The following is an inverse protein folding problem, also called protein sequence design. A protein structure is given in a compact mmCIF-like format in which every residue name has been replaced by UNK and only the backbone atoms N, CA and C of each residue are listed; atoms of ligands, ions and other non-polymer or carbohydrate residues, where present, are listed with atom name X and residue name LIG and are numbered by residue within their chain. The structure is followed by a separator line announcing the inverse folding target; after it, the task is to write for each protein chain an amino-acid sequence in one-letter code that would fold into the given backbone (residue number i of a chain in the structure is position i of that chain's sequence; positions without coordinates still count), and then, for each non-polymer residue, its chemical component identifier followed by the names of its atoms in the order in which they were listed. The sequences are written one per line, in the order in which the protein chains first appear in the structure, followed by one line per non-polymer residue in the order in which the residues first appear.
data_IF_831850027061
#
_entry.id   IF_831850027061
#
_cell.length_a   1.000
_cell.length_b   1.000
_cell.length_c   1.000
_cell.angle_alpha   90.00
_cell.angle_beta   90.00
_cell.angle_gamma   90.00
#
_symmetry.space_group_name_H-M   'P 1'
#
loop_
_entity.id
_entity.type
_entity.pdbx_description
1 polymer ?
#
# COMPACT_ATOMS: atom_id res chain seq x y z
N UNK A 1 -0.35 19.24 14.57
CA UNK A 1 -0.72 18.43 14.30
C UNK A 1 -1.83 17.91 13.03
N UNK A 2 -1.94 17.51 11.51
CA UNK A 2 -2.81 17.56 10.58
C UNK A 2 -3.56 16.15 10.55
N UNK A 3 -3.06 14.48 11.08
CA UNK A 3 -3.21 13.96 11.27
C UNK A 3 -2.75 12.69 12.20
N UNK A 4 -3.28 11.89 12.87
CA UNK A 4 -2.91 11.04 13.21
C UNK A 4 -3.50 9.30 12.81
N UNK A 5 -2.37 8.45 13.11
CA UNK A 5 -2.34 6.83 12.14
C UNK A 5 -2.34 5.97 13.02
N UNK A 6 -2.45 4.89 13.40
CA UNK A 6 -2.65 3.48 14.28
C UNK A 6 -2.91 2.41 13.02
N UNK A 7 -2.03 1.06 13.61
CA UNK A 7 -2.39 -0.06 13.29
C UNK A 7 -3.57 -0.43 12.88
N UNK A 8 -3.85 -1.18 12.04
CA UNK A 8 -5.38 -2.13 12.07
C UNK A 8 -4.81 -3.71 12.03
N UNK A 9 -5.88 -4.17 12.90
CA UNK A 9 -5.73 -5.73 12.88
C UNK A 9 -6.68 -6.09 11.87
N UNK A 10 -6.37 -7.39 10.90
CA UNK A 10 -7.11 -7.73 9.82
C UNK A 10 -7.85 -8.72 10.65
N UNK A 11 -9.35 -9.15 10.52
CA UNK A 11 -10.24 -10.14 10.79
C UNK A 11 -11.42 -10.67 9.81
N UNK A 12 -11.83 -11.84 9.55
CA UNK A 12 -12.69 -12.39 8.85
C UNK A 12 -14.02 -11.88 9.39
N UNK A 13 -14.86 -12.68 8.30
CA UNK A 13 -16.61 -12.39 8.27
C UNK A 13 -17.22 -12.46 10.06
N UNK A 14 -16.14 -13.48 10.29
CA UNK A 14 -16.78 -13.98 11.89
C UNK A 14 -16.00 -13.04 13.01
N UNK A 15 -15.35 -12.25 12.72
CA UNK A 15 -14.54 -11.19 13.61
C UNK A 15 -13.50 -12.39 14.08
N UNK A 16 -12.77 -12.97 13.88
CA UNK A 16 -11.56 -13.96 14.16
C UNK A 16 -10.30 -12.76 13.62
N UNK A 17 -8.90 -12.82 14.93
CA UNK A 17 -7.84 -12.53 14.08
C UNK A 17 -7.34 -13.29 13.19
N UNK A 18 -6.85 -12.54 11.94
CA UNK A 18 -6.44 -13.31 11.18
C UNK A 18 -4.35 -13.73 11.19
N UNK A 19 -3.89 -12.69 12.39
CA UNK A 19 -2.89 -12.46 12.62
C UNK A 19 -1.73 -11.47 11.91
N UNK A 20 -3.02 -11.31 11.04
CA UNK A 20 -2.06 -9.88 10.11
C UNK A 20 -2.27 -8.17 10.84
N UNK A 21 -1.18 -7.73 10.68
CA UNK A 21 -1.87 -6.22 11.20
C UNK A 21 -1.23 -5.30 10.04
N UNK A 22 -1.54 -3.96 9.77
CA UNK A 22 -1.29 -3.27 8.61
C UNK A 22 -1.76 -1.73 8.89
N UNK A 23 -1.05 -0.59 8.60
CA UNK A 23 0.27 -0.89 7.59
C UNK A 23 1.92 -1.28 8.31
N UNK A 24 2.59 -1.57 7.78
CA UNK A 24 4.26 -2.64 8.34
C UNK A 24 4.67 -0.75 8.32
N UNK A 25 4.94 -0.19 9.12
CA UNK A 25 5.63 1.28 9.43
C UNK A 25 7.39 0.92 9.97
N UNK A 26 7.96 1.74 9.01
CA UNK A 26 9.43 1.28 9.19
C UNK A 26 9.48 2.56 11.31
N UNK A 27 10.45 1.94 11.46
CA UNK A 27 10.80 2.48 13.11
C UNK A 27 10.86 3.68 13.66
N UNK A 28 11.61 4.74 12.14
CA UNK A 28 11.55 5.50 11.97
C UNK A 28 10.69 6.55 11.04
N UNK A 29 9.64 6.23 11.31
CA UNK A 29 8.39 6.97 10.13
C UNK A 29 8.12 8.08 11.20
N UNK A 30 8.12 9.19 10.40
CA UNK A 30 8.31 10.62 10.95
C UNK A 30 7.19 12.07 10.01
N UNK A 31 6.67 12.73 10.43
CA UNK A 31 6.52 13.57 8.73
C UNK A 31 7.37 13.90 7.88
N UNK A 32 8.71 14.08 7.76
CA UNK A 32 9.32 14.84 7.32
C UNK A 32 9.77 13.17 6.24
N UNK A 33 9.87 12.23 6.72
CA UNK A 33 10.59 10.81 5.97
C UNK A 33 8.87 10.90 5.29
N UNK A 34 7.74 10.88 5.51
CA UNK A 34 6.38 10.25 5.09
C UNK A 34 6.32 11.71 3.92
N UNK A 35 6.96 12.71 3.94
CA UNK A 35 6.93 13.56 2.57
C UNK A 35 7.89 13.25 1.89
N UNK A 36 9.06 12.81 2.20
CA UNK A 36 9.80 12.32 1.10
C UNK A 36 9.14 11.28 0.20
N UNK A 37 9.13 10.48 1.41
CA UNK A 37 8.42 9.36 0.33
C UNK A 37 7.42 9.44 -0.49
N UNK A 38 6.52 10.48 -0.13
CA UNK A 38 5.24 10.89 -1.12
C UNK A 38 6.01 11.38 -2.37
N UNK A 39 7.13 12.60 -1.92
CA UNK A 39 7.34 13.43 -3.33
C UNK A 39 8.19 12.28 -4.24
N UNK A 40 8.93 11.21 -3.77
CA UNK A 40 9.46 10.40 -3.90
C UNK A 40 8.90 8.96 -4.77
N UNK A 41 8.02 8.59 -4.02
CA UNK A 41 6.69 7.62 -4.84
C UNK A 41 5.23 7.58 -4.89
N UNK A 42 4.59 8.62 -4.66
CA UNK A 42 3.27 9.32 -4.05
C UNK A 42 2.44 8.43 -3.28
N UNK A 43 2.95 7.62 -2.69
CA UNK A 43 2.61 7.14 -1.39
C UNK A 43 3.65 6.84 -0.40
N UNK A 44 3.01 6.09 0.58
CA UNK A 44 3.21 6.05 2.24
C UNK A 44 3.07 4.65 2.73
N UNK A 45 3.16 3.98 3.80
CA UNK A 45 2.55 3.28 4.30
C UNK A 45 1.50 4.19 5.38
N UNK A 46 0.01 3.69 4.63
CA UNK A 46 -1.14 4.75 5.26
C UNK A 46 -2.17 3.48 5.41
N UNK A 47 -2.96 3.35 6.69
CA UNK A 47 -3.29 2.57 7.11
C UNK A 47 -5.03 2.83 6.38
N UNK A 48 -5.88 1.83 6.27
CA UNK A 48 -7.25 2.14 5.54
C UNK A 48 -8.19 3.30 6.08
N UNK A 49 -9.17 4.06 5.69
CA UNK A 49 -10.46 5.06 6.20
C UNK A 49 -9.88 4.83 7.64
N UNK A 50 -10.59 4.26 8.92
CA UNK A 50 -10.93 3.79 9.98
C UNK A 50 -9.26 3.87 11.01
N UNK A 51 -8.29 3.99 10.57
CA UNK A 51 -7.16 3.73 10.92
C UNK A 51 -6.43 5.10 11.23
N UNK A 52 -7.33 6.37 10.61
CA UNK A 52 -6.82 7.71 9.82
C UNK A 52 -7.77 8.49 11.03
N UNK A 53 -7.18 9.36 12.24
CA UNK A 53 -8.43 10.51 12.43
C UNK A 53 -7.26 11.87 12.29
N UNK A 54 -7.90 13.19 11.55
CA UNK A 54 -7.62 14.06 11.10
C UNK A 54 -8.46 15.21 12.03
N UNK A 55 -7.24 16.28 11.77
CA UNK A 55 -7.37 17.70 12.54
C UNK A 55 -8.43 18.51 11.82
N UNK A 56 -9.57 18.96 12.92
CA UNK A 56 -10.02 19.76 12.18
C UNK A 56 -9.60 20.73 11.59
N UNK A 57 -9.08 21.51 12.02
CA UNK A 57 -7.97 22.49 11.12
C UNK A 57 -7.17 22.33 10.24
N UNK A 58 -7.02 20.69 9.93
CA UNK A 58 -6.47 20.49 8.60
C UNK A 58 -7.49 20.55 7.66
N UNK A 59 -8.84 20.02 8.07
CA UNK A 59 -9.82 19.71 7.08
C UNK A 59 -10.28 20.76 6.81
N UNK A 60 -10.47 22.28 7.70
CA UNK A 60 -11.00 23.55 7.00
C UNK A 60 -9.80 23.98 6.54
N UNK A 61 -8.53 23.88 5.89
CA UNK A 61 -7.81 24.37 5.45
C UNK A 61 -7.74 23.63 3.76
N UNK A 62 -8.14 22.72 4.50
CA UNK A 62 -8.00 21.51 2.93
C UNK A 62 -9.67 22.12 1.79
N UNK A 63 -10.46 22.38 3.26
CA UNK A 63 -11.95 22.78 1.93
C UNK A 63 -11.67 23.72 1.00
N UNK A 64 -12.78 23.77 0.40
CA UNK A 64 -13.55 22.48 -0.19
C UNK A 64 -12.82 21.35 -1.07
N UNK A 65 -12.91 20.03 -0.47
CA UNK A 65 -12.52 18.83 -1.14
C UNK A 65 -12.74 18.39 -2.92
N UNK A 66 -11.77 19.15 -3.28
CA UNK A 66 -12.20 19.24 -5.05
C UNK A 66 -11.28 18.15 -5.28
N UNK A 67 -12.09 17.21 -6.32
CA UNK A 67 -10.99 16.05 -6.86
C UNK A 67 -11.34 14.79 -6.82
N UNK A 68 -10.58 13.95 -6.46
CA UNK A 68 -10.56 12.44 -6.74
C UNK A 68 -11.80 11.75 -5.96
N UNK A 69 -12.46 10.41 -6.96
CA UNK A 69 -13.50 9.83 -5.73
C UNK A 69 -13.43 9.42 -5.00
N UNK A 70 -12.07 9.18 -4.56
CA UNK A 70 -11.55 8.30 -3.16
C UNK A 70 -10.94 9.50 -2.25
N UNK A 71 -12.04 9.90 -1.41
CA UNK A 71 -11.64 11.05 -0.26
C UNK A 71 -10.77 10.23 0.29
N UNK A 72 -10.59 9.52 1.22
CA UNK A 72 -8.85 8.81 1.63
C UNK A 72 -7.78 9.51 1.10
N UNK A 73 -7.88 9.27 -0.19
CA UNK A 73 -6.07 9.28 -0.97
C UNK A 73 -6.05 11.17 -1.00
N UNK A 74 -6.83 11.96 -0.76
CA UNK A 74 -7.20 13.36 -1.01
C UNK A 74 -6.51 13.47 0.29
N UNK A 75 -6.93 12.62 1.31
CA UNK A 75 -6.65 13.07 2.86
C UNK A 75 -5.17 12.77 2.88
N UNK A 76 -4.83 11.35 2.88
CA UNK A 76 -3.07 10.84 2.83
C UNK A 76 -2.32 11.58 2.10
N UNK A 77 -2.92 12.34 0.81
CA UNK A 77 -1.56 12.75 0.79
C UNK A 77 -1.07 14.18 0.90
N UNK A 78 -2.35 15.13 1.21
CA UNK A 78 -2.25 16.36 1.58
C UNK A 78 -1.43 16.56 3.06
N UNK A 79 -2.37 15.74 3.88
CA UNK A 79 -2.17 15.73 5.61
C UNK A 79 -0.78 16.13 5.55
N UNK A 80 0.70 15.10 5.07
CA UNK A 80 1.97 15.66 5.44
C UNK A 80 2.75 17.15 5.31
N UNK A 81 1.50 17.94 4.58
CA UNK A 81 1.78 19.14 3.57
C UNK A 81 1.21 20.06 4.89
N UNK A 82 0.67 20.15 5.84
CA UNK A 82 -0.14 20.87 6.27
C UNK A 82 -0.07 20.94 7.58
N UNK A 83 0.83 19.96 8.35
CA UNK A 83 1.28 19.66 9.80
C UNK A 83 1.87 18.31 9.94
N UNK A 84 1.92 18.35 11.66
CA UNK A 84 2.78 16.75 11.68
C UNK A 84 1.93 15.71 12.03
N UNK A 85 2.35 14.59 11.17
CA UNK A 85 1.68 13.17 11.41
C UNK A 85 2.53 12.34 12.17
N UNK A 86 1.22 12.01 13.51
CA UNK A 86 1.87 10.83 14.62
C UNK A 86 1.47 9.58 14.43
N UNK A 87 2.12 8.55 14.40
CA UNK A 87 1.75 7.35 13.99
C UNK A 87 1.96 6.24 15.34
N UNK A 88 0.79 6.12 15.79
CA UNK A 88 0.77 5.04 16.54
C UNK A 88 1.17 3.73 16.16
N UNK A 89 2.40 2.91 17.21
CA UNK A 89 1.97 1.33 16.73
C UNK A 89 1.78 0.49 17.59
N UNK A 90 0.33 0.82 17.69
CA UNK A 90 -0.55 -0.44 18.33
C UNK A 90 -2.15 -0.27 17.48
N UNK A 91 -2.34 -1.56 17.46
CA UNK A 91 -3.76 -2.37 16.72
C UNK A 91 -4.78 -1.25 17.47
N UNK A 92 -5.35 -0.29 17.08
CA UNK A 92 -6.43 0.50 17.98
C UNK A 92 -7.85 0.14 17.38
N UNK A 93 -7.91 -0.43 15.83
CA UNK A 93 -9.58 -0.42 15.25
C UNK A 93 -9.13 -1.76 14.27
N UNK A 94 -9.91 -2.91 14.17
CA UNK A 94 -9.90 -3.63 13.20
C UNK A 94 -10.52 -3.27 11.55
N UNK A 95 -9.65 -4.06 10.66
CA UNK A 95 -10.51 -3.66 9.68
C UNK A 95 -10.59 -5.43 8.88
N UNK A 96 -12.05 -5.31 8.67
CA UNK A 96 -13.04 -7.07 8.04
C UNK A 96 -12.17 -7.07 6.65
N UNK A 97 -11.53 -8.04 6.49
CA UNK A 97 -11.38 -8.72 5.03
C UNK A 97 -12.62 -9.78 4.85
N UNK A 98 -13.60 -9.09 4.08
CA UNK A 98 -14.18 -9.86 3.20
C UNK A 98 -14.56 -9.50 1.93
N UNK A 99 -15.30 -10.39 1.17
CA UNK A 99 -15.44 -10.73 -0.46
C UNK A 99 -16.22 -9.53 -0.91
N UNK A 100 -16.77 -8.57 -0.56
CA UNK A 100 -17.44 -7.28 -0.77
C UNK A 100 -16.82 -5.81 -1.13
N UNK A 101 -15.49 -6.15 -0.19
CA UNK A 101 -14.92 -4.65 -0.07
C UNK A 101 -14.13 -4.36 -1.54
N UNK A 102 -13.98 -3.02 -2.13
CA UNK A 102 -13.22 -2.70 -3.19
C UNK A 102 -12.19 -3.17 -2.61
N UNK A 103 -11.36 -3.45 -1.66
CA UNK A 103 -10.40 -3.83 -1.34
C UNK A 103 -9.97 -5.29 -0.68
N UNK A 104 -10.76 -5.70 -1.00
CA UNK A 104 -10.99 -7.55 -0.98
C UNK A 104 -10.18 -8.11 -1.18
N UNK A 105 -9.24 -8.82 -0.32
CA UNK A 105 -8.13 -9.22 -0.88
C UNK A 105 -8.21 -10.89 -0.92
N UNK A 106 -10.21 -11.29 -1.40
CA UNK A 106 -10.55 -12.77 -1.67
C UNK A 106 -10.76 -12.95 -2.38
N UNK A 107 -11.16 -12.45 -3.49
CA UNK A 107 -11.48 -13.05 -5.13
C UNK A 107 -10.09 -12.77 -6.07
N UNK A 108 -10.46 -13.76 -6.81
CA UNK A 108 -9.67 -13.75 -8.47
C UNK A 108 -10.07 -12.52 -9.14
N UNK A 109 -10.82 -11.80 -8.95
CA UNK A 109 -11.04 -10.25 -9.41
C UNK A 109 -10.09 -9.86 -11.04
N UNK A 110 -10.31 -10.55 -12.14
CA UNK A 110 -9.38 -9.89 -12.90
C UNK A 110 -8.60 -8.60 -13.43
N UNK A 111 -9.77 -7.81 -12.53
CA UNK A 111 -9.79 -6.20 -12.92
C UNK A 111 -9.08 -5.69 -11.99
N UNK A 112 -9.30 -6.03 -10.75
CA UNK A 112 -8.51 -5.30 -9.54
C UNK A 112 -7.33 -5.12 -9.65
N UNK A 113 -6.67 -5.26 -9.97
CA UNK A 113 -5.13 -5.21 -10.39
C UNK A 113 -4.88 -3.83 -11.34
N UNK A 114 -6.18 -3.62 -12.58
CA UNK A 114 -6.52 -2.62 -13.34
C UNK A 114 -6.45 -1.13 -12.62
N UNK A 115 -7.20 -1.94 -11.99
CA UNK A 115 -8.54 -1.05 -11.02
C UNK A 115 -7.32 -0.24 -10.17
N UNK A 116 -6.45 -0.78 -9.56
CA UNK A 116 -5.50 -0.27 -8.58
C UNK A 116 -4.42 0.61 -9.18
N UNK A 117 -3.92 -0.16 -10.15
CA UNK A 117 -2.93 0.73 -11.19
C UNK A 117 -3.58 2.28 -11.39
N UNK A 118 -4.75 2.01 -11.81
CA UNK A 118 -5.71 3.52 -12.59
C UNK A 118 -5.70 4.01 -11.00
N UNK A 119 -6.40 3.86 -9.99
CA UNK A 119 -6.28 4.38 -9.04
C UNK A 119 -4.87 5.21 -9.09
N UNK A 120 -4.16 4.75 -8.63
CA UNK A 120 -2.76 5.46 -8.07
C UNK A 120 -1.88 6.03 -9.36
N UNK A 121 -2.12 5.74 -10.36
CA UNK A 121 -2.41 6.90 -11.64
C UNK A 121 -2.80 8.23 -11.61
N UNK A 122 -4.21 8.08 -11.09
CA UNK A 122 -5.25 9.17 -11.00
C UNK A 122 -4.72 9.50 -9.24
N UNK A 123 -4.06 9.10 -8.53
CA UNK A 123 -3.50 9.58 -7.38
C UNK A 123 -1.96 10.25 -7.55
N UNK A 124 -1.35 10.20 -8.31
CA UNK A 124 -0.35 11.00 -8.90
C UNK A 124 -0.58 12.33 -9.24
N UNK A 125 -1.88 11.98 -10.68
CA UNK A 125 -1.95 13.03 -11.66
C UNK A 125 -2.62 14.26 -9.98
N UNK A 126 -3.03 14.10 -9.15
CA UNK A 126 -4.13 14.65 -8.38
C UNK A 126 -2.69 15.11 -7.76
N UNK A 127 -1.54 14.21 -6.93
CA UNK A 127 -0.12 14.95 -6.26
C UNK A 127 0.56 16.12 -7.16
N UNK A 128 0.24 15.76 -8.29
CA UNK A 128 1.29 16.92 -8.86
C UNK A 128 0.49 18.01 -9.26
N UNK A 129 -1.18 18.03 -9.18
CA UNK A 129 -1.51 19.69 -9.17
C UNK A 129 -1.44 20.03 -8.22
N UNK A 130 -1.40 19.65 -6.70
CA UNK A 130 -1.82 19.59 -5.76
C UNK A 130 -0.22 20.39 -5.20
N UNK A 131 1.13 19.78 -5.51
CA UNK A 131 2.25 19.60 -5.17
C UNK A 131 2.79 21.76 -6.23
N UNK A 132 2.39 21.50 -7.48
CA UNK A 132 2.37 22.63 -8.01
C UNK A 132 1.43 23.49 -7.37
N UNK A 133 0.73 23.64 -6.77
CA UNK A 133 -0.24 24.77 -6.25
C UNK A 133 0.38 24.89 -5.02
N UNK A 134 1.13 24.50 -4.35
CA UNK A 134 1.95 24.55 -2.79
C UNK A 134 3.00 25.24 -3.34
N UNK A 135 3.82 24.90 -4.48
CA UNK A 135 5.24 25.58 -4.96
C UNK A 135 5.71 24.61 -4.81
N UNK A 136 5.64 23.24 -4.18
CA UNK A 136 6.39 22.15 -4.18
C UNK A 136 6.49 21.66 -5.68
N UNK A 137 8.05 20.95 -5.58
CA UNK A 137 8.76 19.99 -7.20
C UNK A 137 7.98 18.76 -6.72
N UNK A 138 7.43 18.17 -7.85
CA UNK A 138 7.41 16.65 -8.34
C UNK A 138 6.97 16.30 -9.51
N UNK A 139 7.84 15.03 -9.43
CA UNK A 139 8.31 13.99 -10.98
C UNK A 139 7.28 13.17 -10.47
N UNK A 140 6.28 13.48 -11.31
CA UNK A 140 5.04 12.49 -11.19
C UNK A 140 5.94 11.04 -12.14
N UNK A 141 6.22 10.99 -13.06
CA UNK A 141 7.09 10.00 -13.75
C UNK A 141 7.79 9.31 -13.68
N UNK A 142 8.86 10.21 -12.29
CA UNK A 142 9.75 9.54 -11.96
C UNK A 142 9.29 8.56 -10.54
N UNK A 143 8.12 9.10 -9.93
CA UNK A 143 7.27 8.62 -9.22
C UNK A 143 6.75 7.29 -9.40
N UNK A 144 6.04 7.22 -10.60
CA UNK A 144 5.77 6.08 -11.32
C UNK A 144 6.72 5.11 -11.18
N UNK A 145 7.84 5.15 -11.66
CA UNK A 145 9.13 4.33 -11.71
C UNK A 145 9.64 3.73 -10.58
N UNK A 146 9.24 4.78 -9.20
CA UNK A 146 10.04 4.48 -7.98
C UNK A 146 8.93 3.54 -7.57
N UNK A 147 7.92 4.00 -7.79
CA UNK A 147 6.64 3.34 -6.93
C UNK A 147 6.51 2.01 -6.81
N UNK A 148 7.66 1.09 -6.01
CA UNK A 148 7.64 -0.26 -6.18
C UNK A 148 6.12 -1.07 -5.97
N UNK A 149 5.17 -0.58 -5.17
CA UNK A 149 3.89 -1.30 -4.91
C UNK A 149 3.14 -0.94 -6.52
N UNK A 150 3.38 0.10 -6.72
CA UNK A 150 2.54 0.37 -8.10
C UNK A 150 3.08 -0.61 -9.26
N UNK A 151 4.69 -0.68 -9.28
CA UNK A 151 5.16 -1.68 -10.42
C UNK A 151 5.12 -3.48 -9.99
N UNK A 152 4.84 -3.73 -9.03
CA UNK A 152 4.61 -4.73 -8.29
C UNK A 152 2.68 -5.14 -8.93
N UNK A 153 2.25 -4.34 -8.97
CA UNK A 153 0.63 -4.45 -9.40
C UNK A 153 0.85 -4.05 -11.06
N UNK A 154 1.52 -3.48 -12.02
CA UNK A 154 1.53 -3.56 -13.45
C UNK A 154 2.16 -4.63 -14.02
N UNK A 155 2.88 -5.38 -13.07
CA UNK A 155 3.77 -6.64 -13.32
C UNK A 155 2.71 -7.99 -13.07
N UNK A 156 1.77 -8.19 -11.98
CA UNK A 156 0.82 -8.67 -12.00
C UNK A 156 -0.45 -8.77 -12.36
N UNK A 157 -0.62 -7.24 -13.09
CA UNK A 157 -2.19 -7.04 -14.58
C UNK A 157 -1.77 -7.99 -15.87
N UNK A 158 -0.21 -7.26 -15.50
CA UNK A 158 0.49 -7.91 -16.90
C UNK A 158 0.22 -9.25 -17.06
N UNK A 159 0.20 -10.26 -15.62
CA UNK A 159 0.76 -11.72 -15.79
C UNK A 159 -0.59 -12.15 -15.73
N UNK A 160 -1.75 -11.69 -15.44
CA UNK A 160 -3.18 -12.22 -14.84
C UNK A 160 -3.94 -12.07 -16.26
N UNK A 161 -3.67 -10.70 -17.61
CA UNK A 161 -4.47 -10.04 -18.36
C UNK A 161 -4.56 -10.95 -19.35
N UNK A 162 -6.23 -11.63 -19.30
CA UNK A 162 -6.23 -12.94 -20.53
C UNK A 162 -6.97 -12.13 -21.68
N UNK A 163 -5.40 -11.30 -22.73
CA UNK A 163 -5.58 -10.82 -23.96
C UNK A 163 -4.74 -11.16 -24.51
N UNK A 164 -4.84 -10.81 -25.88
CA UNK A 164 -3.74 -11.28 -27.22
C UNK A 164 -2.92 -10.26 -27.43
N UNK A 165 -3.03 -9.33 -26.03
CA UNK A 165 -2.09 -8.11 -26.07
C UNK A 165 -0.98 -7.99 -25.13
N UNK A 166 -0.94 -9.02 -24.30
CA UNK A 166 0.12 -9.66 -23.51
C UNK A 166 1.76 -10.23 -24.24
N UNK A 167 2.53 -8.38 -23.90
CA UNK A 167 3.84 -8.28 -24.73
C UNK A 167 4.65 -8.94 -23.55
N UNK A 168 5.28 -9.95 -23.56
CA UNK A 168 6.43 -10.73 -22.75
C UNK A 168 7.49 -10.03 -22.61
N UNK A 169 7.92 -9.03 -23.42
CA UNK A 169 8.22 -7.65 -23.48
C UNK A 169 8.18 -6.51 -22.31
N UNK A 170 6.23 -6.40 -22.17
CA UNK A 170 5.91 -5.18 -21.36
C UNK A 170 6.01 -5.83 -19.45
N UNK A 171 5.92 -7.14 -19.67
CA UNK A 171 6.13 -7.79 -18.27
C UNK A 171 7.30 -7.74 -17.94
N UNK A 172 8.48 -8.51 -18.92
CA UNK A 172 9.99 -7.75 -18.46
C UNK A 172 10.37 -6.40 -17.78
N UNK A 173 9.70 -5.70 -18.87
CA UNK A 173 9.86 -3.61 -18.96
C UNK A 173 9.32 -3.64 -17.31
N UNK A 174 8.50 -4.37 -16.65
CA UNK A 174 7.69 -3.46 -15.50
C UNK A 174 8.74 -4.39 -14.20
N UNK A 175 9.16 -5.80 -14.43
CA UNK A 175 10.00 -6.34 -13.37
C UNK A 175 11.46 -5.47 -13.63
N UNK A 176 12.04 -5.38 -14.49
CA UNK A 176 13.05 -5.24 -14.74
C UNK A 176 12.77 -3.22 -14.09
N UNK A 177 12.22 -2.72 -14.03
CA UNK A 177 11.71 -1.34 -13.39
C UNK A 177 11.67 -1.75 -11.55
N UNK A 178 10.68 -2.63 -11.52
CA UNK A 178 10.54 -3.24 -9.69
C UNK A 178 12.04 -3.15 -9.16
N UNK A 179 12.41 -4.49 -10.12
CA UNK A 179 13.84 -4.45 -9.43
C UNK A 179 14.68 -3.73 -8.93
N UNK A 180 14.93 -2.35 -10.17
CA UNK A 180 15.65 -0.81 -9.83
C UNK A 180 14.88 -0.39 -8.39
N UNK A 181 13.58 -0.28 -8.51
CA UNK A 181 12.72 0.25 -7.37
C UNK A 181 13.30 -0.22 -6.06
N UNK A 182 13.61 -1.86 -6.23
CA UNK A 182 13.75 -2.23 -4.56
C UNK A 182 14.73 -2.21 -4.02
N UNK A 183 15.96 -2.42 -4.89
CA UNK A 183 17.42 -1.70 -4.66
C UNK A 183 17.28 0.13 -4.05
N UNK A 184 16.29 0.82 -4.55
CA UNK A 184 15.88 1.96 -3.90
C UNK A 184 15.37 2.04 -2.70
N UNK A 185 14.48 1.22 -2.56
CA UNK A 185 13.29 1.34 -1.69
C UNK A 185 14.13 1.40 0.27
N UNK A 186 13.39 1.83 0.75
CA UNK A 186 13.57 1.99 2.53
C UNK A 186 13.69 0.56 2.90
N UNK A 187 13.47 -0.45 2.29
CA UNK A 187 13.40 -2.07 3.27
C UNK A 187 14.87 -2.42 3.39
N UNK A 188 14.71 -3.12 4.39
CA UNK A 188 15.74 -3.99 4.70
C UNK A 188 16.62 -5.39 4.34
N UNK A 189 17.70 -5.42 3.82
CA UNK A 189 18.41 -6.56 2.71
C UNK A 189 17.52 -7.84 2.99
N UNK A 190 16.99 -8.04 4.14
CA UNK A 190 16.36 -9.37 3.64
C UNK A 190 15.26 -9.57 2.73
N UNK A 191 14.26 -8.15 2.96
CA UNK A 191 12.83 -7.79 2.55
C UNK A 191 13.34 -7.49 1.03
N UNK A 192 14.43 -6.56 0.77
CA UNK A 192 14.59 -6.32 -0.72
C UNK A 192 15.04 -7.90 -1.53
N UNK A 193 15.63 -8.47 -0.92
CA UNK A 193 16.00 -9.77 -1.31
C UNK A 193 14.68 -10.85 -1.91
N UNK A 194 13.91 -10.46 -0.58
CA UNK A 194 12.65 -11.88 -0.78
C UNK A 194 11.78 -11.31 -1.99
N UNK A 195 11.41 -9.70 -2.25
CA UNK A 195 10.65 -8.73 -3.24
C UNK A 195 11.20 -9.09 -4.36
N UNK A 196 12.98 -9.01 -4.43
CA UNK A 196 13.30 -9.55 -5.71
C UNK A 196 13.07 -10.92 -6.07
N UNK A 197 13.02 -12.20 -5.40
CA UNK A 197 12.89 -12.83 -5.46
C UNK A 197 11.14 -13.78 -6.35
N UNK A 198 10.50 -12.79 -5.23
CA UNK A 198 9.08 -13.03 -5.42
C UNK A 198 9.16 -12.11 -7.23
N UNK A 199 9.47 -10.81 -7.43
CA UNK A 199 9.26 -10.33 -8.71
C UNK A 199 10.01 -11.17 -9.48
N UNK A 200 11.59 -11.42 -9.70
CA UNK A 200 11.68 -12.57 -10.36
C UNK A 200 10.83 -13.74 -11.28
N UNK A 201 10.51 -14.24 -9.95
CA UNK A 201 9.51 -15.65 -9.94
C UNK A 201 8.43 -15.86 -10.80
N UNK A 202 7.88 -14.23 -10.63
CA UNK A 202 6.47 -13.85 -10.87
C UNK A 202 6.73 -13.65 -12.48
N UNK A 203 7.68 -12.97 -12.72
CA UNK A 203 8.05 -12.29 -14.27
C UNK A 203 8.17 -13.44 -14.95
N UNK A 204 8.80 -14.95 -14.87
CA UNK A 204 9.61 -16.06 -15.04
C UNK A 204 8.81 -17.01 -15.60
N UNK A 205 7.79 -17.50 -14.33
CA UNK A 205 7.29 -18.56 -14.26
C UNK A 205 6.02 -18.74 -15.17
N UNK A 206 5.26 -19.89 -15.69
CA UNK A 206 4.33 -20.09 -16.32
C UNK A 206 3.05 -19.12 -15.43
N UNK A 207 2.17 -19.15 -16.13
CA UNK A 207 0.57 -18.08 -15.99
C UNK A 207 0.26 -18.80 -14.31
N UNK A 208 -0.02 -19.99 -14.51
CA UNK A 208 -0.38 -20.49 -13.44
C UNK A 208 0.44 -21.08 -11.98
N UNK A 209 1.67 -20.72 -12.21
CA UNK A 209 2.77 -20.88 -10.91
C UNK A 209 2.32 -19.39 -10.46
N UNK A 210 2.56 -17.86 -11.83
CA UNK A 210 2.37 -16.63 -11.53
C UNK A 210 1.10 -16.44 -10.56
N UNK A 211 -0.03 -17.04 -10.77
CA UNK A 211 -1.12 -16.61 -9.84
C UNK A 211 -0.90 -17.83 -8.76
N UNK A 212 -0.47 -18.56 -8.39
CA UNK A 212 -0.56 -18.89 -7.05
C UNK A 212 0.78 -17.96 -6.42
N UNK A 213 1.58 -17.39 -6.94
CA UNK A 213 2.67 -16.83 -6.27
C UNK A 213 2.22 -15.33 -5.67
N UNK A 214 1.11 -14.69 -6.49
CA UNK A 214 0.70 -13.67 -6.79
C UNK A 214 -0.25 -13.75 -5.20
N UNK A 215 -0.94 -14.82 -5.75
CA UNK A 215 -2.34 -14.69 -4.51
C UNK A 215 -1.79 -15.19 -3.17
N UNK A 216 -0.47 -15.67 -3.00
CA UNK A 216 0.44 -15.65 -1.80
C UNK A 216 0.53 -14.01 -1.01
N UNK A 217 1.07 -13.99 -1.68
CA UNK A 217 1.42 -12.09 -1.78
C UNK A 217 0.14 -11.31 -1.38
N UNK A 218 -0.99 -11.14 -2.08
CA UNK A 218 -2.35 -10.13 -2.08
C UNK A 218 -3.47 -10.89 -1.67
N UNK A 219 -3.81 -12.27 -1.25
CA UNK A 219 -4.35 -12.97 -0.42
C UNK A 219 -4.40 -12.80 1.05
N UNK A 220 -4.74 -12.14 1.95
CA UNK A 220 -3.73 -12.21 3.42
C UNK A 220 -4.48 -13.43 4.12
N UNK A 221 -5.76 -13.97 3.76
CA UNK A 221 -6.24 -14.95 4.06
C UNK A 221 -5.27 -16.97 3.65
N UNK A 222 -4.87 -16.33 2.66
CA UNK A 222 -4.18 -18.31 1.90
C UNK A 222 -2.36 -17.39 2.54
N UNK A 223 -1.97 -16.62 3.25
CA UNK A 223 -0.31 -16.38 3.28
C UNK A 223 0.07 -17.22 4.06
N UNK A 224 1.11 -17.87 4.23
CA UNK A 224 1.55 -19.04 5.21
C UNK A 224 1.97 -17.89 6.21
N UNK A 225 1.80 -17.87 7.83
CA UNK A 225 2.71 -16.83 8.50
C UNK A 225 3.93 -16.76 9.09
N UNK A 226 5.10 -17.80 7.76
CA UNK A 226 6.13 -16.95 7.89
C UNK A 226 6.45 -16.52 6.48
N UNK A 227 5.46 -15.95 5.66
CA UNK A 227 5.61 -15.05 4.65
C UNK A 227 5.61 -14.07 5.59
N UNK A 228 4.55 -13.94 6.44
CA UNK A 228 3.73 -12.84 7.12
C UNK A 228 4.94 -12.03 7.87
N UNK A 229 5.86 -12.74 8.43
CA UNK A 229 7.14 -12.40 8.90
C UNK A 229 8.39 -11.82 7.99
N UNK A 230 8.09 -11.97 6.61
CA UNK A 230 9.09 -11.86 5.60
C UNK A 230 9.03 -10.49 5.39
N UNK A 231 7.47 -9.97 5.21
CA UNK A 231 6.96 -9.13 4.53
C UNK A 231 6.92 -7.65 5.27
N UNK A 232 7.15 -7.50 7.05
CA UNK A 232 7.09 -6.31 7.63
C UNK A 232 7.59 -6.96 9.28
N UNK A 233 7.96 -6.14 10.28
CA UNK A 233 8.31 -6.28 11.27
C UNK A 233 7.32 -7.41 12.50
N UNK A 234 8.09 -7.97 13.25
CA UNK A 234 7.06 -9.00 14.04
C UNK A 234 6.42 -7.70 15.10
N UNK A 235 5.19 -7.68 15.52
CA UNK A 235 4.38 -7.30 16.61
C UNK A 235 4.07 -8.34 17.47
N UNK A 236 4.26 -7.91 18.80
CA UNK A 236 4.30 -8.81 19.96
C UNK A 236 2.54 -9.19 20.11
N UNK A 237 2.39 -10.84 20.20
CA UNK A 237 0.97 -11.02 20.43
C UNK A 237 -0.06 -10.29 20.81
N UNK A 238 -0.89 -9.81 20.56
CA UNK A 238 -2.27 -9.26 21.09
C UNK A 238 -3.38 -9.94 22.55
N UNK A 239 -2.47 -11.01 22.69
CA UNK A 239 -2.70 -11.84 23.82
C UNK A 239 -2.98 -10.51 25.43
N UNK A 240 -3.04 -9.90 25.33
CA UNK A 240 -2.89 -8.52 26.24
C UNK A 240 -4.34 -7.56 26.87
N UNK A 241 -5.37 -7.73 25.73
CA UNK A 241 -6.38 -6.57 25.76
C UNK A 241 -7.28 -7.38 25.34
N UNK A 242 -7.80 -8.46 26.05
CA UNK A 242 -9.42 -8.97 26.33
C UNK A 242 -9.63 -8.99 27.59
N UNK A 243 -8.79 -8.78 28.55
CA UNK A 243 -8.93 -9.21 30.05
C UNK A 243 -8.84 -7.73 30.80
N UNK A 244 -9.49 -6.53 30.44
CA UNK A 244 -9.97 -5.80 31.87
C UNK A 244 -11.43 -5.56 31.86
N UNK A 245 -12.28 -6.54 32.43
CA UNK A 245 -13.55 -6.47 32.28
C UNK A 245 -14.11 -7.49 33.71
N UNK A 246 -13.86 -6.42 34.72
CA UNK A 246 -14.41 -6.91 36.08
C UNK A 246 -14.08 -5.50 37.14
#
# INVERSE_FOLDING_TARGET
LSKMQFLLASIDSECRTLGHVAPKYPDDLDTETIRREILRTGSYPCPQACGNAYAKSFLEKLAPIEGLRWMDMILEVNAPFYGEIRTLRKALACYRIHEGNDSGQTEDDPDRFARYTRIFEEKLDYLELRCHRLGIEFDNEAARRRALWYLELKLTEAKIEPRETYSYIKGLGCAHQALRAVFRSPHTLRQRLFRALWLTLVALSPRLIAQRLIRLRYIVPDRPRWIENLIGPKLAPLAALFWFGG
#
